data_IF_099276210991
#
_entry.id   IF_099276210991
#
_cell.length_a   1.000
_cell.length_b   1.000
_cell.length_c   1.000
_cell.angle_alpha   90.00
_cell.angle_beta   90.00
_cell.angle_gamma   90.00
#
_symmetry.space_group_name_H-M   'P 1'
#
loop_
_entity.id
_entity.type
_entity.pdbx_description
1 polymer ?
#
# COMPACT_ATOMS: atom_id res chain seq x y z
N UNK A 1 36.49 -78.61 -52.29
CA UNK A 1 35.16 -78.58 -52.15
C UNK A 1 34.94 -77.57 -51.01
N UNK A 2 34.95 -76.62 -51.33
CA UNK A 2 35.24 -75.21 -50.65
C UNK A 2 33.83 -74.90 -49.93
N UNK A 3 33.02 -74.49 -48.67
CA UNK A 3 32.03 -74.09 -48.76
C UNK A 3 32.17 -73.15 -47.86
N UNK A 4 31.87 -71.93 -49.10
CA UNK A 4 31.84 -70.50 -48.71
C UNK A 4 30.89 -70.05 -47.64
N UNK A 5 31.12 -69.75 -46.42
CA UNK A 5 29.98 -69.43 -45.15
C UNK A 5 30.40 -68.05 -45.61
N UNK A 6 29.09 -67.80 -45.98
CA UNK A 6 28.59 -66.36 -46.47
C UNK A 6 28.17 -65.28 -44.95
N UNK A 7 28.88 -64.99 -44.08
CA UNK A 7 29.38 -63.82 -42.91
C UNK A 7 28.43 -62.90 -43.74
N UNK A 8 26.73 -62.61 -42.65
CA UNK A 8 26.07 -61.98 -42.95
C UNK A 8 26.29 -60.24 -42.04
N UNK A 9 26.94 -59.63 -42.67
CA UNK A 9 27.01 -58.54 -42.38
C UNK A 9 25.47 -57.58 -41.63
N UNK A 10 25.44 -57.80 -40.19
CA UNK A 10 24.39 -56.90 -39.87
C UNK A 10 24.74 -55.75 -39.64
N UNK A 11 23.92 -54.73 -40.76
CA UNK A 11 23.99 -52.79 -40.22
C UNK A 11 23.18 -52.74 -38.74
N UNK A 12 24.21 -51.66 -38.24
CA UNK A 12 23.64 -50.97 -36.96
C UNK A 12 22.80 -50.30 -37.62
N UNK A 13 21.74 -51.09 -36.67
CA UNK A 13 20.09 -49.65 -36.78
C UNK A 13 21.00 -48.51 -36.29
N UNK A 14 20.61 -47.52 -37.24
CA UNK A 14 20.51 -46.02 -36.84
C UNK A 14 19.84 -45.83 -36.17
N UNK A 15 20.03 -45.44 -35.17
CA UNK A 15 18.59 -45.27 -33.43
C UNK A 15 18.60 -44.09 -33.99
N UNK A 16 17.72 -43.16 -34.11
CA UNK A 16 17.11 -41.94 -34.91
C UNK A 16 17.22 -41.33 -33.52
N UNK A 17 18.27 -39.71 -33.26
CA UNK A 17 18.33 -39.45 -32.11
C UNK A 17 16.83 -38.43 -32.22
N UNK A 18 15.94 -38.74 -31.59
CA UNK A 18 14.94 -38.54 -30.99
C UNK A 18 15.23 -37.43 -29.43
N UNK A 19 16.07 -37.89 -28.75
CA UNK A 19 16.64 -37.40 -27.56
C UNK A 19 16.68 -36.16 -27.82
N UNK A 20 17.45 -35.50 -29.18
CA UNK A 20 18.30 -34.49 -29.38
C UNK A 20 17.22 -33.14 -29.60
N UNK A 21 15.77 -33.68 -30.19
CA UNK A 21 14.70 -32.16 -29.51
C UNK A 21 14.17 -32.37 -28.58
N UNK A 22 14.05 -33.58 -27.78
CA UNK A 22 13.87 -33.57 -25.80
C UNK A 22 13.64 -32.25 -25.21
N UNK A 23 15.47 -32.36 -25.18
CA UNK A 23 16.66 -31.06 -24.44
C UNK A 23 15.84 -29.62 -25.00
N UNK A 24 15.87 -29.43 -26.05
CA UNK A 24 15.70 -27.74 -26.14
C UNK A 24 13.88 -27.54 -26.12
N UNK A 25 13.21 -28.71 -26.46
CA UNK A 25 12.04 -28.58 -26.12
C UNK A 25 11.20 -28.10 -24.69
N UNK A 26 12.24 -29.16 -23.75
CA UNK A 26 11.99 -29.12 -22.25
C UNK A 26 12.62 -27.62 -21.27
N UNK A 27 13.82 -27.18 -22.23
CA UNK A 27 14.32 -25.99 -21.83
C UNK A 27 13.45 -24.85 -21.87
N UNK A 28 12.76 -24.87 -23.46
CA UNK A 28 11.68 -23.91 -23.80
C UNK A 28 10.35 -23.96 -22.66
N UNK A 29 9.57 -25.27 -22.06
CA UNK A 29 8.66 -25.10 -21.65
C UNK A 29 8.78 -24.45 -20.13
N UNK A 30 10.38 -25.27 -19.67
CA UNK A 30 11.17 -24.40 -18.00
C UNK A 30 10.89 -22.90 -18.40
N UNK A 31 11.54 -22.39 -19.38
CA UNK A 31 11.84 -20.62 -19.43
C UNK A 31 10.11 -20.31 -19.70
N UNK A 32 9.84 -20.54 -20.12
CA UNK A 32 8.27 -20.12 -20.18
C UNK A 32 7.20 -20.43 -18.57
N UNK A 33 7.24 -21.29 -18.27
CA UNK A 33 6.86 -21.74 -16.77
C UNK A 33 7.55 -20.59 -15.59
N UNK A 34 8.93 -20.03 -16.19
CA UNK A 34 9.64 -19.77 -14.98
C UNK A 34 9.17 -18.08 -15.37
N UNK A 35 8.78 -17.80 -16.71
CA UNK A 35 8.53 -16.24 -16.79
C UNK A 35 6.62 -16.01 -16.41
N UNK A 36 6.35 -17.02 -16.78
CA UNK A 36 5.03 -17.65 -16.05
C UNK A 36 4.43 -17.15 -14.43
N UNK A 37 5.58 -17.85 -13.57
CA UNK A 37 5.58 -17.87 -12.56
C UNK A 37 5.96 -16.31 -11.81
N UNK A 38 7.39 -16.25 -12.69
CA UNK A 38 7.88 -15.16 -12.16
C UNK A 38 7.42 -13.78 -12.17
N UNK A 39 6.06 -13.43 -13.58
CA UNK A 39 5.25 -12.76 -13.88
C UNK A 39 3.91 -12.41 -12.91
N UNK A 40 3.60 -13.80 -11.79
CA UNK A 40 2.24 -13.96 -10.85
C UNK A 40 3.13 -13.69 -9.69
N UNK A 41 4.31 -13.79 -9.62
CA UNK A 41 4.59 -13.33 -8.17
C UNK A 41 5.43 -12.28 -7.87
N UNK A 42 5.72 -11.12 -9.14
CA UNK A 42 5.42 -9.85 -9.25
C UNK A 42 4.30 -9.23 -9.00
N UNK A 43 3.16 -9.76 -9.84
CA UNK A 43 1.69 -8.79 -9.82
C UNK A 43 1.36 -8.93 -7.91
N UNK A 44 1.83 -10.05 -7.59
CA UNK A 44 1.36 -10.25 -5.90
C UNK A 44 2.10 -9.62 -5.15
N UNK A 45 3.19 -9.43 -5.50
CA UNK A 45 4.29 -8.40 -4.33
C UNK A 45 3.50 -7.06 -4.55
N UNK A 46 3.18 -7.23 -6.10
CA UNK A 46 2.90 -5.22 -6.28
C UNK A 46 2.42 -5.04 -5.79
N UNK A 47 0.84 -6.11 -5.63
CA UNK A 47 -0.09 -5.04 -5.14
C UNK A 47 -0.41 -5.36 -3.29
N UNK A 48 0.63 -6.21 -2.86
CA UNK A 48 1.01 -6.06 -1.56
C UNK A 48 1.79 -4.52 -0.85
N UNK A 49 2.44 -4.72 -1.68
CA UNK A 49 3.26 -3.06 -1.48
C UNK A 49 1.68 -2.31 -1.50
N UNK A 50 1.06 -2.00 -2.86
CA UNK A 50 0.05 -1.15 -3.21
C UNK A 50 -0.70 -1.02 -1.58
N UNK A 51 -1.18 -1.90 -1.41
CA UNK A 51 -1.71 -1.94 0.05
C UNK A 51 -1.21 -1.76 1.18
N UNK A 52 0.16 -2.31 1.71
CA UNK A 52 0.60 -1.51 2.69
C UNK A 52 1.00 0.18 2.45
N UNK A 53 0.97 1.10 0.96
CA UNK A 53 0.87 2.17 0.91
C UNK A 53 -0.17 2.56 0.76
N UNK A 54 -1.11 2.41 0.64
CA UNK A 54 -2.54 2.96 1.08
C UNK A 54 -2.62 3.34 2.80
N UNK A 55 -2.48 1.70 3.38
CA UNK A 55 -2.24 1.72 5.14
C UNK A 55 -1.81 2.45 5.71
N UNK A 56 -0.32 3.40 4.95
CA UNK A 56 0.74 3.72 5.66
C UNK A 56 0.04 5.79 5.23
N UNK A 57 -0.43 5.78 3.96
CA UNK A 57 -0.69 6.94 3.81
C UNK A 57 -2.32 7.24 4.69
N UNK A 58 -3.16 6.88 5.15
CA UNK A 58 -3.87 6.80 6.05
C UNK A 58 -3.84 7.35 7.56
N UNK A 59 -2.60 6.25 7.97
CA UNK A 59 -2.20 6.72 9.23
C UNK A 59 -1.41 7.98 8.77
N UNK A 60 -0.71 7.78 8.13
CA UNK A 60 -0.38 9.46 8.05
C UNK A 60 -1.22 10.75 8.11
N UNK A 61 -2.30 10.67 6.97
CA UNK A 61 -3.11 11.64 7.22
C UNK A 61 -3.71 11.41 8.37
N UNK A 62 -4.47 10.88 9.63
CA UNK A 62 -4.36 11.20 10.75
C UNK A 62 -3.61 11.42 12.36
N UNK A 63 -2.23 11.18 11.85
CA UNK A 63 -1.36 12.15 12.41
C UNK A 63 -1.48 13.70 11.63
N UNK A 64 -1.21 13.55 10.84
CA UNK A 64 -1.54 15.05 10.35
C UNK A 64 -2.82 15.85 10.90
N UNK A 65 -3.79 15.42 10.97
CA UNK A 65 -5.58 15.52 10.90
C UNK A 65 -5.28 15.93 13.01
N UNK A 66 -4.43 14.57 13.85
CA UNK A 66 -4.63 14.99 15.13
C UNK A 66 -3.12 15.17 15.88
N UNK A 67 -2.37 15.58 15.28
CA UNK A 67 -1.49 16.47 15.76
C UNK A 67 -0.95 17.85 14.90
N UNK A 68 -1.38 18.47 16.34
CA UNK A 68 -1.43 20.09 15.77
C UNK A 68 -0.92 20.56 17.16
N UNK A 69 0.56 21.58 16.98
CA UNK A 69 1.01 22.84 18.16
C UNK A 69 0.24 24.20 17.49
N UNK A 70 -0.19 24.66 18.46
CA UNK A 70 -0.83 26.52 18.20
C UNK A 70 0.48 27.21 18.28
N UNK A 71 1.67 26.59 17.92
CA UNK A 71 2.72 27.26 17.77
C UNK A 71 2.82 27.53 16.10
N UNK A 72 2.70 26.10 15.47
CA UNK A 72 2.82 25.85 14.47
C UNK A 72 1.62 25.10 13.54
N UNK A 73 0.33 25.75 14.28
CA UNK A 73 -0.72 25.44 13.57
C UNK A 73 -0.87 25.54 12.01
N UNK A 74 -0.43 26.61 11.58
CA UNK A 74 -0.51 26.87 10.14
C UNK A 74 0.20 26.09 9.50
N UNK A 75 1.10 25.48 9.46
CA UNK A 75 2.24 24.41 9.24
C UNK A 75 1.71 23.07 9.03
N UNK A 76 1.21 22.64 10.24
CA UNK A 76 0.30 21.47 10.59
C UNK A 76 -0.66 21.44 9.80
N UNK A 77 -1.94 22.29 10.09
CA UNK A 77 -2.80 22.08 9.04
C UNK A 77 -2.93 22.14 7.75
N UNK A 78 -1.69 22.88 7.05
CA UNK A 78 -1.84 22.86 5.52
C UNK A 78 -0.91 21.69 5.36
N UNK A 79 -0.03 20.84 6.39
CA UNK A 79 -0.25 19.51 5.98
C UNK A 79 -0.74 18.13 6.08
N UNK A 80 -1.88 18.53 7.05
CA UNK A 80 -3.19 17.82 7.06
C UNK A 80 -4.00 18.22 5.57
N UNK A 81 -4.20 19.11 5.20
CA UNK A 81 -4.85 19.63 4.20
C UNK A 81 -4.47 19.00 2.74
N UNK A 82 -2.77 18.56 2.56
CA UNK A 82 -1.99 18.38 1.69
C UNK A 82 -2.14 16.86 1.20
N UNK A 83 -2.60 16.42 2.34
CA UNK A 83 -2.63 14.76 2.53
C UNK A 83 -4.24 14.28 1.85
N UNK A 84 -4.81 15.57 1.20
CA UNK A 84 -6.54 15.25 0.91
C UNK A 84 -6.38 15.38 0.16
N UNK A 85 -7.70 15.42 -0.98
CA UNK A 85 -8.14 15.59 -2.08
C UNK A 85 -9.53 15.88 -2.02
N UNK A 86 -10.23 16.30 -3.22
CA UNK A 86 -11.40 16.10 -3.69
C UNK A 86 -12.20 17.00 -2.88
N UNK A 87 -13.55 16.72 -2.14
CA UNK A 87 -14.54 17.59 -1.52
C UNK A 87 -13.55 17.93 -0.40
N UNK A 88 -13.49 16.64 0.13
CA UNK A 88 -12.29 17.23 1.80
C UNK A 88 -10.98 18.37 1.50
N UNK A 89 -10.55 18.13 0.73
CA UNK A 89 -9.72 18.79 0.94
C UNK A 89 -10.27 20.56 0.13
N UNK A 90 -11.21 20.59 -0.34
CA UNK A 90 -12.08 21.42 -0.62
C UNK A 90 -12.61 22.33 0.96
N UNK A 91 -12.98 21.43 1.93
CA UNK A 91 -13.78 22.02 2.84
C UNK A 91 -12.52 22.34 3.89
N UNK A 92 -11.80 21.87 3.83
CA UNK A 92 -10.40 21.74 4.56
C UNK A 92 -10.00 23.20 4.26
N UNK A 93 -9.63 23.19 3.27
CA UNK A 93 -9.30 24.46 2.67
C UNK A 93 -9.94 25.87 3.34
N UNK A 94 -11.40 25.83 2.82
CA UNK A 94 -11.98 26.64 3.17
C UNK A 94 -12.02 27.31 4.45
N UNK A 95 -11.87 25.74 5.73
CA UNK A 95 -11.85 26.17 7.23
C UNK A 95 -10.77 26.64 8.16
N UNK A 96 -9.79 26.75 6.77
CA UNK A 96 -7.98 26.81 7.38
C UNK A 96 -8.49 27.90 8.62
N UNK A 97 -8.81 29.36 8.33
CA UNK A 97 -8.53 30.48 8.88
C UNK A 97 -9.22 30.01 10.32
N UNK A 98 -10.57 29.11 9.93
CA UNK A 98 -11.51 29.08 11.48
C UNK A 98 -10.79 28.57 12.49
N UNK A 99 -9.92 27.26 11.74
CA UNK A 99 -9.04 26.37 12.36
C UNK A 99 -7.73 26.77 12.89
N UNK A 100 -7.26 27.53 12.39
CA UNK A 100 -5.69 28.23 12.98
C UNK A 100 -6.57 29.36 13.90
N UNK A 101 -7.06 30.16 14.02
CA UNK A 101 -7.59 31.18 14.79
C UNK A 101 -7.95 30.77 15.75
N UNK A 102 -8.79 29.37 16.08
CA UNK A 102 -9.47 28.31 17.02
C UNK A 102 -7.92 27.76 17.87
N UNK A 103 -7.28 27.16 17.10
CA UNK A 103 -6.50 26.60 18.00
C UNK A 103 -5.19 27.55 18.58
N UNK A 104 -4.95 28.07 17.78
CA UNK A 104 -4.46 29.23 18.51
C UNK A 104 -4.54 30.15 19.80
N UNK A 105 -6.16 30.69 19.79
CA UNK A 105 -6.35 31.38 21.26
C UNK A 105 -6.66 30.75 22.34
N UNK A 106 -7.10 29.31 21.63
CA UNK A 106 -7.18 27.87 22.69
C UNK A 106 -5.67 27.47 23.59
N UNK A 107 -4.57 27.68 23.00
CA UNK A 107 -3.59 27.30 22.74
C UNK A 107 -3.71 25.07 22.87
N UNK A 108 -3.94 25.03 21.97
CA UNK A 108 -4.18 23.62 21.57
C UNK A 108 -3.34 22.60 21.15
N UNK A 109 -2.70 21.79 22.39
CA UNK A 109 -1.14 20.67 21.74
C UNK A 109 -2.21 19.91 21.78
N UNK A 110 -2.04 18.97 20.97
CA UNK A 110 -2.68 17.62 19.95
C UNK A 110 -1.90 16.56 19.52
N UNK A 111 -1.29 15.57 20.02
CA UNK A 111 0.21 14.28 19.49
C UNK A 111 -0.65 13.13 19.46
N UNK A 112 -1.03 12.65 17.88
CA UNK A 112 -1.76 11.48 17.63
C UNK A 112 -0.26 10.67 17.29
N UNK A 113 -0.93 9.41 18.08
CA UNK A 113 -0.13 8.24 17.89
C UNK A 113 -0.70 7.39 17.62
N UNK A 114 -0.44 6.26 16.31
CA UNK A 114 -1.43 5.38 15.66
C UNK A 114 -1.42 4.20 16.62
N UNK A 115 -2.41 3.76 17.05
CA UNK A 115 -2.18 2.01 18.10
C UNK A 115 -2.19 0.86 17.04
N UNK A 116 -2.93 1.10 16.06
CA UNK A 116 -3.46 0.15 14.69
C UNK A 116 -3.87 0.25 13.56
N UNK A 117 -3.50 -0.28 12.49
CA UNK A 117 -4.59 0.36 11.17
C UNK A 117 -4.34 -0.98 10.41
N UNK A 118 -5.59 -0.95 10.20
CA UNK A 118 -6.04 -2.32 9.39
C UNK A 118 -6.90 -2.03 7.61
N UNK A 119 -6.18 -2.39 6.79
CA UNK A 119 -7.16 -2.45 5.38
C UNK A 119 -8.58 -2.85 5.46
N UNK A 120 -9.31 -2.41 5.19
CA UNK A 120 -11.14 -2.83 5.25
C UNK A 120 -11.25 -3.17 3.43
N UNK A 121 -10.85 -2.55 3.12
CA UNK A 121 -11.40 -2.32 1.83
C UNK A 121 -10.09 -1.88 0.53
N UNK A 122 -10.50 -2.86 -0.49
CA UNK A 122 -8.91 -2.04 -1.55
C UNK A 122 -9.41 -2.68 -2.51
N UNK A 123 -9.57 -1.37 -3.65
CA UNK A 123 -9.71 -2.11 -5.43
C UNK A 123 -8.74 -1.32 -6.54
N UNK A 124 -7.25 -1.36 -5.69
CA UNK A 124 -6.08 -0.91 -6.83
C UNK A 124 -6.09 0.52 -6.91
N UNK A 125 -7.13 1.61 -7.01
CA UNK A 125 -7.25 3.11 -7.10
C UNK A 125 -7.43 3.61 -5.91
N UNK A 126 -8.74 3.05 -4.83
CA UNK A 126 -9.32 3.57 -3.83
C UNK A 126 -8.74 2.56 -2.29
N UNK A 127 -9.19 2.40 -1.67
CA UNK A 127 -8.75 1.73 -0.29
C UNK A 127 -9.54 2.57 0.95
N UNK A 128 -10.61 1.58 1.94
CA UNK A 128 -10.55 2.30 3.06
C UNK A 128 -9.84 1.63 4.06
N UNK A 129 -9.48 2.49 5.27
CA UNK A 129 -8.51 1.57 6.34
C UNK A 129 -9.11 2.11 7.51
N UNK A 130 -8.92 1.19 8.61
CA UNK A 130 -9.79 1.30 9.31
C UNK A 130 -8.19 1.82 10.59
N UNK A 131 -8.36 2.58 11.28
CA UNK A 131 -7.60 3.06 12.12
C UNK A 131 -7.32 3.42 13.52
N UNK A 132 -6.81 2.70 14.19
CA UNK A 132 -7.48 3.11 15.79
C UNK A 132 -5.82 4.15 16.39
N UNK A 133 -6.30 4.95 17.12
CA UNK A 133 -5.30 6.59 17.51
C UNK A 133 -5.73 7.21 18.80
N UNK A 134 -4.49 7.22 19.34
CA UNK A 134 -4.34 8.04 21.28
C UNK A 134 -4.25 9.18 20.48
N UNK A 135 -4.92 10.68 21.14
CA UNK A 135 -4.08 11.76 21.09
C UNK A 135 -4.76 12.31 22.42
N UNK A 136 -3.68 12.23 23.34
CA UNK A 136 -3.91 13.80 24.59
C UNK A 136 -3.65 14.50 23.95
N UNK A 137 -4.67 15.52 24.55
CA UNK A 137 -4.62 16.82 24.26
C UNK A 137 -5.04 17.60 25.14
N UNK A 138 -4.24 19.17 25.10
CA UNK A 138 -3.92 19.97 26.32
C UNK A 138 -4.79 21.37 25.63
N UNK A 139 -5.08 22.41 26.45
CA UNK A 139 -5.78 23.52 26.10
C UNK A 139 -5.64 24.23 27.39
N UNK A 140 -5.93 25.69 26.87
CA UNK A 140 -5.75 26.69 28.30
C UNK A 140 -7.29 26.64 29.08
N UNK A 141 -8.01 25.26 28.78
CA UNK A 141 -9.61 25.32 29.27
C UNK A 141 -8.65 23.52 30.10
N UNK A 142 -7.79 23.17 29.43
CA UNK A 142 -7.53 21.78 30.00
C UNK A 142 -5.96 21.45 30.02
N UNK A 143 -5.13 22.29 31.35
CA UNK A 143 -4.00 21.94 31.13
C UNK A 143 -3.29 20.70 31.42
N UNK A 144 -3.68 19.88 32.10
CA UNK A 144 -3.54 18.48 32.20
C UNK A 144 -3.95 17.78 31.04
N UNK A 145 -3.17 16.89 30.58
CA UNK A 145 -3.19 16.20 28.85
C UNK A 145 -4.34 15.28 29.61
N UNK A 146 -5.83 15.72 28.77
CA UNK A 146 -6.56 14.55 28.29
C UNK A 146 -6.80 14.08 27.35
N UNK A 147 -6.60 12.38 27.74
CA UNK A 147 -6.93 11.18 26.98
C UNK A 147 -7.72 10.98 26.17
N UNK A 148 -7.36 11.04 24.90
CA UNK A 148 -8.37 11.05 23.87
C UNK A 148 -8.14 9.81 22.64
N UNK A 149 -8.91 8.81 22.44
CA UNK A 149 -9.05 7.76 21.45
C UNK A 149 -9.71 7.67 20.62
N UNK A 150 -9.41 7.58 19.48
CA UNK A 150 -10.58 7.35 18.07
C UNK A 150 -10.20 6.11 17.58
N UNK A 151 -11.68 6.04 16.66
CA UNK A 151 -11.86 4.80 15.80
C UNK A 151 -12.16 5.83 14.50
N UNK A 152 -11.53 5.21 13.53
CA UNK A 152 -11.57 5.98 12.42
C UNK A 152 -11.22 5.26 10.93
N UNK A 153 -12.36 5.23 10.37
CA UNK A 153 -12.29 5.10 8.74
C UNK A 153 -12.00 6.10 8.12
N UNK A 154 -10.88 5.94 7.09
CA UNK A 154 -10.32 6.76 6.26
C UNK A 154 -10.12 6.28 4.69
N UNK A 155 -11.24 6.51 4.14
CA UNK A 155 -10.77 6.90 2.36
C UNK A 155 -9.95 7.33 1.87
N UNK A 156 -9.16 6.36 1.08
CA UNK A 156 -7.99 6.92 0.62
C UNK A 156 -7.96 6.78 -1.35
N UNK A 157 -7.56 7.82 -2.14
CA UNK A 157 -7.26 7.80 -3.52
C UNK A 157 -6.15 7.90 -3.72
N UNK A 158 -5.35 6.97 -5.05
CA UNK A 158 -4.32 6.93 -5.36
C UNK A 158 -4.78 8.45 -6.60
N UNK A 159 -3.85 9.18 -6.49
CA UNK A 159 -3.60 10.37 -7.41
C UNK A 159 -2.08 10.15 -7.96
N UNK A 160 -2.03 9.74 -9.16
CA UNK A 160 -0.64 9.76 -9.40
C UNK A 160 -0.02 8.96 -9.11
N UNK A 161 1.31 9.15 -7.74
CA UNK A 161 2.07 7.94 -7.18
C UNK A 161 1.99 8.05 -6.13
N UNK A 162 0.67 9.22 -5.28
CA UNK A 162 0.76 9.60 -3.82
C UNK A 162 -0.91 8.88 -3.46
N UNK A 163 -1.27 8.40 -2.07
CA UNK A 163 -2.55 7.96 -1.54
C UNK A 163 -2.88 9.46 -1.01
N UNK A 164 -4.04 10.08 -0.88
CA UNK A 164 -4.63 10.93 -0.85
C UNK A 164 -6.13 10.89 -0.17
N UNK A 165 -6.38 11.23 1.22
CA UNK A 165 -7.43 11.28 1.71
C UNK A 165 -8.86 11.65 1.02
N UNK A 166 -9.59 10.72 0.83
CA UNK A 166 -10.96 11.79 0.70
C UNK A 166 -12.47 11.34 1.34
N UNK A 167 -11.79 11.31 1.99
CA UNK A 167 -13.08 11.25 3.89
C UNK A 167 -12.68 10.42 4.77
N UNK A 168 -12.63 10.76 5.91
CA UNK A 168 -12.56 10.96 7.17
C UNK A 168 -13.70 10.35 8.01
N UNK A 169 -14.04 9.38 8.46
CA UNK A 169 -15.43 9.03 9.34
C UNK A 169 -14.85 8.04 11.04
N UNK A 170 -15.45 8.88 11.55
CA UNK A 170 -15.11 8.26 13.22
C UNK A 170 -16.32 7.49 13.61
N UNK A 171 -15.75 6.24 14.00
CA UNK A 171 -16.43 4.56 14.14
C UNK A 171 -16.89 4.22 15.24
N UNK A 172 -17.78 4.40 16.07
CA UNK A 172 -17.73 3.98 17.43
C UNK A 172 -17.98 2.59 17.89
#
# INVERSE_FOLDING_TARGET
METDEVVAEREPQRRLPVLSWALPAAAVIVLVVSLALGGLLYRQHSKENKQADAVTAARQVLINAYSVDYKTVANDYRRFVNSTTGDLHSELTASTSKFVSTVTSTHTHETAKVVDAGLVRYDGSTATVAVALDSPLTSTAATTPQARQYRTEVDVQRVGKRWLATAIRQVN
#
